data_IF_999079271319
#
_entry.id   IF_999079271319
#
_cell.length_a   1.000
_cell.length_b   1.000
_cell.length_c   1.000
_cell.angle_alpha   90.00
_cell.angle_beta   90.00
_cell.angle_gamma   90.00
#
_symmetry.space_group_name_H-M   'P 1'
#
loop_
_entity.id
_entity.type
_entity.pdbx_description
1 polymer ?
#
# COMPACT_ATOMS: atom_id res chain seq x y z
N UNK A 1 43.30 9.92 6.00
CA UNK A 1 42.00 8.54 5.75
C UNK A 1 42.09 8.15 7.19
N UNK A 2 40.55 8.85 8.23
CA UNK A 2 40.59 7.82 9.09
C UNK A 2 39.68 6.21 8.86
N UNK A 3 40.98 5.38 9.46
CA UNK A 3 40.07 4.42 9.82
C UNK A 3 38.93 4.27 10.74
N UNK A 4 38.03 4.55 10.98
CA UNK A 4 36.52 4.66 11.38
C UNK A 4 36.45 3.30 11.35
N UNK A 5 37.11 1.91 12.81
CA UNK A 5 36.46 0.95 12.54
C UNK A 5 35.09 0.99 13.71
N UNK A 6 33.69 0.38 12.95
CA UNK A 6 32.93 0.20 13.40
C UNK A 6 32.52 -0.32 14.68
N UNK A 7 32.36 -0.55 15.58
CA UNK A 7 31.98 -1.29 16.86
C UNK A 7 30.81 -1.88 17.15
N UNK A 8 30.29 -3.44 17.54
CA UNK A 8 29.48 -3.59 17.16
C UNK A 8 28.40 -4.03 18.52
N UNK A 9 27.49 -3.37 18.65
CA UNK A 9 26.74 -3.28 20.30
C UNK A 9 25.50 -4.01 20.40
N UNK A 10 24.99 -4.85 21.29
CA UNK A 10 23.97 -5.40 21.88
C UNK A 10 22.68 -4.75 21.14
N UNK A 11 21.65 -5.24 20.48
CA UNK A 11 20.35 -4.30 20.04
C UNK A 11 19.46 -4.46 21.93
N UNK A 12 19.69 -5.56 22.69
CA UNK A 12 18.74 -5.66 23.62
C UNK A 12 19.35 -5.22 25.43
N UNK A 13 20.84 -5.02 25.36
CA UNK A 13 21.22 -4.40 26.47
C UNK A 13 22.49 -3.09 26.04
N UNK A 14 22.80 -2.81 24.41
CA UNK A 14 23.49 -2.07 24.27
C UNK A 14 25.18 -2.38 24.54
N UNK A 15 25.26 -3.35 24.95
CA UNK A 15 26.89 -3.83 25.51
C UNK A 15 27.38 -4.10 24.19
N UNK A 16 29.04 -3.72 24.46
CA UNK A 16 29.73 -3.84 23.00
C UNK A 16 30.07 -5.10 22.98
N UNK A 17 29.78 -5.60 21.53
CA UNK A 17 29.96 -7.08 22.03
C UNK A 17 32.03 -6.81 21.50
N UNK A 18 32.81 -8.22 22.01
CA UNK A 18 34.05 -8.20 21.36
C UNK A 18 33.87 -9.05 20.36
N UNK A 19 35.33 -8.84 19.55
CA UNK A 19 35.41 -9.55 18.51
C UNK A 19 35.19 -11.07 18.26
N UNK A 20 35.69 -11.54 19.29
CA UNK A 20 35.67 -13.18 19.49
C UNK A 20 34.47 -13.73 19.66
N UNK A 21 33.44 -12.79 20.05
CA UNK A 21 31.82 -13.29 20.04
C UNK A 21 31.42 -12.96 18.65
N UNK A 22 31.93 -12.61 17.73
CA UNK A 22 31.67 -12.39 16.68
C UNK A 22 31.69 -13.77 15.32
N UNK A 23 31.32 -14.34 14.86
CA UNK A 23 31.04 -15.28 13.81
C UNK A 23 30.92 -14.25 12.13
N UNK A 24 31.97 -14.06 11.98
CA UNK A 24 31.74 -13.11 10.92
C UNK A 24 31.22 -14.25 9.53
N UNK A 25 31.72 -15.33 9.40
CA UNK A 25 31.33 -16.15 8.39
C UNK A 25 29.79 -16.52 8.28
N UNK A 26 29.11 -16.47 9.43
CA UNK A 26 27.70 -16.63 10.05
C UNK A 26 26.86 -15.56 9.85
N UNK A 27 27.53 -13.97 10.02
CA UNK A 27 27.07 -13.12 10.62
C UNK A 27 26.49 -12.94 11.68
N UNK A 28 26.61 -13.96 12.96
CA UNK A 28 25.64 -13.96 14.04
C UNK A 28 26.87 -13.21 15.35
N UNK A 29 26.71 -12.81 16.32
CA UNK A 29 27.15 -12.40 17.39
C UNK A 29 26.31 -12.72 18.60
N UNK A 30 27.12 -13.55 19.96
CA UNK A 30 26.84 -14.01 20.90
C UNK A 30 27.55 -12.45 22.18
N UNK A 31 26.00 -11.89 22.77
CA UNK A 31 25.84 -10.92 23.99
C UNK A 31 26.65 -11.94 24.80
N UNK A 32 27.74 -11.26 25.47
CA UNK A 32 28.34 -11.96 26.90
C UNK A 32 27.42 -11.85 28.13
N UNK A 33 26.98 -10.36 28.21
CA UNK A 33 26.04 -9.82 29.20
C UNK A 33 24.84 -10.54 29.33
N UNK A 34 23.98 -10.78 28.00
CA UNK A 34 22.69 -10.72 28.26
C UNK A 34 22.32 -12.41 27.51
N UNK A 35 23.45 -12.85 26.88
CA UNK A 35 23.19 -14.27 26.30
C UNK A 35 22.63 -14.38 25.38
N UNK A 36 22.17 -13.33 24.29
CA UNK A 36 21.33 -13.24 23.49
C UNK A 36 21.83 -13.96 22.14
N UNK A 37 21.77 -14.42 21.13
CA UNK A 37 22.33 -14.47 19.93
C UNK A 37 21.40 -13.52 18.66
N UNK A 38 21.99 -12.76 18.02
CA UNK A 38 21.56 -12.17 17.08
C UNK A 38 22.57 -11.94 15.38
N UNK A 39 21.40 -11.95 14.59
CA UNK A 39 22.30 -11.43 12.92
C UNK A 39 22.36 -10.20 13.01
N UNK A 40 23.56 -10.15 12.56
CA UNK A 40 24.11 -8.90 12.63
C UNK A 40 24.30 -8.32 10.62
N UNK A 41 24.61 -9.30 10.08
CA UNK A 41 24.61 -9.10 8.67
C UNK A 41 23.17 -8.62 8.00
N UNK A 42 21.87 -9.07 8.53
CA UNK A 42 20.58 -8.88 8.30
C UNK A 42 20.35 -7.16 8.55
N UNK A 43 21.14 -6.79 9.67
CA UNK A 43 20.84 -5.53 9.79
C UNK A 43 20.89 -4.20 9.37
N UNK A 44 21.87 -4.58 7.73
CA UNK A 44 21.88 -3.64 6.71
C UNK A 44 21.19 -3.72 5.74
N UNK A 45 20.48 -5.50 5.50
CA UNK A 45 19.31 -5.21 4.39
C UNK A 45 18.47 -5.42 4.98
N UNK A 46 17.60 -4.30 4.32
CA UNK A 46 16.29 -3.54 4.50
C UNK A 46 15.28 -5.40 4.60
N UNK A 47 14.93 -5.43 6.02
CA UNK A 47 13.94 -6.43 6.20
C UNK A 47 13.57 -7.21 5.01
N UNK A 48 14.16 -8.13 4.46
CA UNK A 48 13.39 -9.21 2.97
C UNK A 48 13.12 -9.96 3.94
N UNK A 49 12.15 -10.00 4.78
CA UNK A 49 11.12 -11.20 5.09
C UNK A 49 11.19 -12.68 4.15
N UNK A 50 12.01 -13.38 4.83
CA UNK A 50 12.01 -14.70 3.58
C UNK A 50 11.09 -14.71 2.75
N UNK A 51 11.46 -15.01 1.61
CA UNK A 51 10.81 -14.59 0.06
C UNK A 51 9.89 -15.89 0.03
N UNK A 52 8.97 -16.58 1.04
CA UNK A 52 7.72 -17.04 0.93
C UNK A 52 7.71 -16.88 -0.27
N UNK A 53 7.82 -17.21 -1.37
CA UNK A 53 7.10 -17.76 -2.97
C UNK A 53 5.75 -17.16 -2.41
N UNK A 54 5.09 -16.35 -2.61
CA UNK A 54 3.42 -15.89 -2.37
C UNK A 54 2.69 -16.11 -3.74
N UNK A 55 1.82 -16.95 -3.33
CA UNK A 55 1.12 -18.02 -4.65
C UNK A 55 0.57 -16.82 -4.73
N UNK A 56 0.96 -16.23 -6.01
CA UNK A 56 0.04 -15.25 -6.69
C UNK A 56 -1.73 -15.24 -6.25
N UNK A 57 -1.90 -14.39 -5.61
CA UNK A 57 -3.17 -14.18 -5.08
C UNK A 57 -4.70 -14.58 -6.28
N UNK A 58 -5.39 -15.29 -6.59
CA UNK A 58 -6.25 -15.37 -7.15
C UNK A 58 -7.15 -13.74 -7.34
N UNK A 59 -7.48 -13.28 -8.65
CA UNK A 59 -8.32 -12.40 -9.50
C UNK A 59 -9.95 -12.77 -8.21
N UNK A 60 -10.63 -12.12 -7.36
CA UNK A 60 -12.03 -11.73 -7.00
C UNK A 60 -12.91 -12.11 -8.02
N UNK A 61 -14.07 -12.63 -8.04
CA UNK A 61 -14.81 -12.25 -9.65
C UNK A 61 -15.33 -10.96 -9.12
N UNK A 62 -15.56 -10.08 -8.34
CA UNK A 62 -15.99 -8.96 -7.42
C UNK A 62 -15.44 -7.27 -8.26
N UNK A 63 -14.20 -7.85 -8.05
CA UNK A 63 -12.94 -7.03 -8.20
C UNK A 63 -13.01 -6.50 -9.78
N UNK A 64 -13.18 -5.50 -9.97
CA UNK A 64 -12.72 -4.58 -11.47
C UNK A 64 -11.21 -4.21 -11.49
N UNK A 65 -10.41 -4.58 -12.19
CA UNK A 65 -8.98 -3.84 -12.22
C UNK A 65 -8.66 -3.13 -13.56
N UNK A 66 -8.71 -1.39 -13.43
CA UNK A 66 -8.48 -1.16 -14.83
C UNK A 66 -7.33 -0.45 -15.24
N UNK A 67 -6.53 -0.88 -16.08
CA UNK A 67 -5.42 0.09 -16.51
C UNK A 67 -5.73 0.69 -17.18
N UNK A 68 -4.65 2.24 -17.50
CA UNK A 68 -5.36 3.09 -18.07
C UNK A 68 -4.18 3.98 -18.56
N UNK A 69 -2.90 4.28 -19.30
CA UNK A 69 -1.84 5.25 -19.49
C UNK A 69 -1.02 5.34 -18.33
N UNK A 70 -0.69 4.46 -17.71
CA UNK A 70 0.06 4.52 -16.45
C UNK A 70 -0.57 4.63 -14.45
N UNK A 71 -2.22 4.61 -14.77
CA UNK A 71 -2.82 4.83 -13.79
C UNK A 71 -3.34 3.13 -13.82
N UNK A 72 -3.50 2.74 -12.37
CA UNK A 72 -4.15 1.78 -11.61
C UNK A 72 -5.07 2.33 -10.82
N UNK A 73 -6.62 1.79 -11.92
CA UNK A 73 -7.43 1.80 -10.97
C UNK A 73 -8.11 0.21 -10.43
N UNK A 74 -8.46 0.10 -9.21
CA UNK A 74 -8.90 -1.18 -8.54
C UNK A 74 -10.20 -0.92 -8.14
N UNK A 75 -11.61 -1.14 -9.00
CA UNK A 75 -12.74 -0.59 -7.97
C UNK A 75 -13.32 -2.50 -7.12
N UNK A 76 -14.23 -2.12 -6.09
CA UNK A 76 -14.25 -2.90 -5.76
C UNK A 76 -16.09 -2.36 -5.07
N UNK A 77 -16.82 -3.21 -4.41
CA UNK A 77 -17.68 -3.13 -3.93
C UNK A 77 -17.61 -2.62 -2.03
N UNK A 78 -18.45 -1.66 -1.63
CA UNK A 78 -17.86 -1.46 -0.10
C UNK A 78 -18.72 -2.70 0.61
N UNK A 79 -19.41 -3.39 0.68
CA UNK A 79 -20.62 -4.17 0.98
C UNK A 79 -20.14 -5.11 0.29
N UNK A 80 -18.93 -5.68 0.28
CA UNK A 80 -18.31 -6.91 -0.08
C UNK A 80 -19.01 -7.85 -0.13
N UNK A 81 -19.61 -8.54 1.12
CA UNK A 81 -20.61 -10.14 1.41
C UNK A 81 -21.67 -10.22 0.45
N UNK A 82 -21.94 -10.93 -0.37
CA UNK A 82 -23.56 -11.06 -1.01
C UNK A 82 -23.99 -12.13 0.29
N UNK A 83 -23.70 -12.26 1.24
CA UNK A 83 -24.86 -12.32 2.40
C UNK A 83 -25.39 -11.07 2.86
N UNK A 84 -24.33 -9.97 3.23
CA UNK A 84 -24.87 -8.67 3.67
C UNK A 84 -25.79 -7.78 2.86
N UNK A 85 -25.42 -7.81 1.32
CA UNK A 85 -26.59 -7.37 -0.12
C UNK A 85 -27.65 -7.93 0.07
N UNK A 86 -27.73 -9.67 0.39
CA UNK A 86 -29.14 -9.70 0.30
C UNK A 86 -30.14 -9.34 1.76
N UNK A 87 -28.71 -9.52 2.96
CA UNK A 87 -29.60 -9.27 4.35
C UNK A 87 -30.27 -7.62 4.24
N UNK A 88 -29.30 -6.99 3.44
CA UNK A 88 -29.54 -5.13 3.59
C UNK A 88 -30.69 -5.15 2.53
N UNK A 89 -30.52 -6.04 1.34
CA UNK A 89 -31.98 -5.81 0.91
C UNK A 89 -33.10 -6.67 1.14
N UNK A 90 -33.12 -7.84 1.82
CA UNK A 90 -34.42 -8.08 2.94
C UNK A 90 -34.96 -7.28 3.61
N UNK A 91 -33.80 -6.29 4.76
CA UNK A 91 -34.14 -5.41 5.64
C UNK A 91 -34.84 -4.33 4.89
N UNK A 92 -34.03 -4.04 3.77
CA UNK A 92 -35.30 -2.60 2.94
C UNK A 92 -36.08 -3.41 2.73
N UNK A 93 -36.64 -3.91 2.19
CA UNK A 93 -37.99 -4.82 1.56
C UNK A 93 -39.08 -4.46 2.96
N UNK A 94 -38.24 -4.86 4.06
CA UNK A 94 -39.11 -5.26 5.45
C UNK A 94 -39.71 -4.03 5.64
N UNK A 95 -38.65 -3.03 5.68
CA UNK A 95 -38.71 -1.80 5.84
C UNK A 95 -39.64 -0.54 5.65
N UNK A 96 -39.73 -1.14 4.16
CA UNK A 96 -40.50 -0.32 3.10
C UNK A 96 -42.33 -0.69 3.29
N UNK A 97 -42.49 -2.50 3.40
CA UNK A 97 -43.62 -2.59 3.70
C UNK A 97 -44.50 -2.34 5.14
N UNK A 98 -43.40 -2.34 6.33
CA UNK A 98 -43.70 -1.35 7.37
C UNK A 98 -44.13 -0.35 7.36
N UNK A 99 -43.47 0.58 6.10
CA UNK A 99 -43.70 2.12 6.24
C UNK A 99 -44.75 2.14 4.89
N UNK A 100 -45.38 0.89 4.42
CA UNK A 100 -46.40 0.91 3.42
C UNK A 100 -47.33 1.09 4.35
N UNK A 101 -47.60 -0.04 5.04
CA UNK A 101 -48.65 -0.76 5.99
C UNK A 101 -49.36 0.75 7.24
N UNK A 102 -48.10 1.23 7.79
CA UNK A 102 -48.58 2.47 8.28
C UNK A 102 -48.77 3.98 7.78
N UNK A 103 -48.25 3.86 6.57
CA UNK A 103 -48.80 5.06 5.90
C UNK A 103 -50.10 5.18 5.72
N UNK A 104 -50.98 4.17 4.88
CA UNK A 104 -52.26 3.69 5.18
C UNK A 104 -53.27 4.13 5.75
N UNK A 105 -52.70 3.38 7.15
CA UNK A 105 -52.91 3.50 8.54
C UNK A 105 -53.64 5.28 9.06
N UNK A 106 -52.17 5.89 8.99
CA UNK A 106 -52.55 7.51 9.30
C UNK A 106 -53.38 8.02 7.74
N UNK A 107 -53.28 7.83 6.67
CA UNK A 107 -53.89 8.26 5.57
C UNK A 107 -55.71 7.76 6.33
N UNK A 108 -56.03 6.27 6.52
CA UNK A 108 -57.38 6.31 6.79
C UNK A 108 -57.62 7.11 8.21
N UNK A 109 -56.61 7.63 8.95
CA UNK A 109 -57.02 8.57 10.34
C UNK A 109 -57.26 10.02 9.92
N UNK A 110 -57.44 10.21 8.32
CA UNK A 110 -57.36 11.67 7.85
C UNK A 110 -56.25 12.21 8.73
N UNK A 111 -55.04 11.79 8.87
CA UNK A 111 -53.47 12.14 9.11
C UNK A 111 -52.82 12.66 8.29
N UNK A 112 -53.00 13.35 7.04
CA UNK A 112 -52.51 13.67 6.08
C UNK A 112 -51.09 14.17 6.70
N UNK A 113 -50.98 15.48 7.05
CA UNK A 113 -49.32 16.02 7.44
C UNK A 113 -48.60 14.95 8.14
N UNK A 114 -48.97 14.50 9.03
CA UNK A 114 -48.16 13.34 9.65
C UNK A 114 -47.69 11.97 8.86
N UNK A 115 -48.62 11.89 7.87
CA UNK A 115 -48.00 10.95 7.07
C UNK A 115 -47.30 11.49 6.05
N UNK A 116 -47.55 12.33 5.32
CA UNK A 116 -46.61 13.08 4.60
C UNK A 116 -45.02 13.29 4.99
N UNK A 117 -44.99 13.60 6.49
CA UNK A 117 -43.54 14.25 7.28
C UNK A 117 -42.57 12.66 7.26
N UNK A 118 -43.64 11.57 7.86
CA UNK A 118 -43.36 10.22 7.81
C UNK A 118 -42.48 9.44 6.78
N UNK A 119 -43.33 9.63 5.41
CA UNK A 119 -42.82 9.37 4.10
C UNK A 119 -42.10 10.04 3.73
N UNK A 120 -41.23 11.31 4.05
CA UNK A 120 -40.31 12.26 3.52
C UNK A 120 -39.16 11.24 4.41
N UNK A 121 -39.49 11.19 5.57
CA UNK A 121 -38.05 10.99 6.29
C UNK A 121 -37.96 9.50 6.13
N UNK A 122 -38.87 8.96 5.47
CA UNK A 122 -38.56 6.79 5.51
C UNK A 122 -38.15 7.35 3.82
N UNK A 123 -38.74 7.77 3.10
CA UNK A 123 -37.83 7.91 1.41
C UNK A 123 -36.73 8.54 1.58
N UNK A 124 -36.18 9.31 2.41
CA UNK A 124 -34.83 9.52 2.41
C UNK A 124 -33.86 8.50 2.95
N UNK A 125 -34.00 8.15 4.13
CA UNK A 125 -33.66 6.89 4.50
C UNK A 125 -33.42 5.67 3.25
N UNK A 126 -34.01 5.60 2.61
CA UNK A 126 -34.23 4.66 1.61
C UNK A 126 -33.53 4.73 0.66
N UNK A 127 -32.94 5.95 0.19
CA UNK A 127 -32.51 6.58 -0.78
C UNK A 127 -31.04 6.63 -0.10
N UNK A 128 -30.59 7.40 0.95
CA UNK A 128 -29.43 6.73 1.17
C UNK A 128 -29.34 5.13 1.75
N UNK A 129 -29.73 4.51 1.99
CA UNK A 129 -29.85 3.23 2.17
C UNK A 129 -29.16 2.57 0.66
N UNK A 130 -29.37 3.18 -0.20
CA UNK A 130 -29.94 2.77 -1.79
C UNK A 130 -28.42 3.48 -2.02
N UNK A 131 -27.94 4.37 -2.07
CA UNK A 131 -26.82 5.09 -2.26
C UNK A 131 -25.52 4.36 -1.94
N UNK A 132 -25.84 3.50 -0.18
CA UNK A 132 -24.42 2.60 0.23
C UNK A 132 -24.59 1.50 -0.62
N UNK A 133 -25.67 0.97 -1.16
CA UNK A 133 -25.54 -0.17 -2.24
C UNK A 133 -24.59 -0.35 -3.46
N UNK A 134 -24.69 1.35 -4.02
CA UNK A 134 -24.35 1.81 -5.05
C UNK A 134 -22.57 2.30 -5.01
N UNK A 135 -22.34 2.01 -3.59
CA UNK A 135 -20.93 2.60 -2.91
C UNK A 135 -20.32 1.38 -3.67
N UNK A 136 -19.01 2.04 -3.88
CA UNK A 136 -18.08 1.33 -4.65
C UNK A 136 -16.69 1.90 -4.23
N UNK A 137 -15.83 1.32 -3.57
CA UNK A 137 -14.39 1.79 -3.33
C UNK A 137 -13.46 1.63 -4.40
N UNK A 138 -12.86 2.67 -4.66
CA UNK A 138 -11.96 2.92 -5.90
C UNK A 138 -10.52 3.28 -5.35
N UNK A 139 -9.56 2.27 -5.30
CA UNK A 139 -8.23 2.79 -5.11
C UNK A 139 -7.23 3.17 -6.41
N UNK A 140 -6.87 4.19 -6.65
CA UNK A 140 -6.28 4.55 -7.55
C UNK A 140 -4.93 4.92 -7.59
N UNK A 141 -4.02 4.09 -8.20
CA UNK A 141 -2.78 4.56 -8.14
C UNK A 141 -2.38 5.51 -9.10
N UNK A 142 -2.15 6.65 -9.03
CA UNK A 142 -1.57 7.31 -10.35
C UNK A 142 -0.06 7.97 -10.57
N UNK A 143 0.39 8.38 -11.22
CA UNK A 143 2.19 8.59 -11.38
C UNK A 143 2.20 9.15 -10.12
N UNK A 144 1.90 10.66 -9.36
CA UNK A 144 1.95 11.18 -8.50
C UNK A 144 1.23 10.66 -7.15
N UNK A 145 0.15 9.77 -7.15
CA UNK A 145 -0.16 9.81 -5.78
C UNK A 145 -1.10 8.27 -5.87
N UNK A 146 -1.48 7.54 -4.55
CA UNK A 146 -2.48 6.91 -4.61
C UNK A 146 -3.56 7.33 -3.48
N UNK A 147 -4.47 6.92 -3.77
CA UNK A 147 -6.03 7.82 -3.52
C UNK A 147 -6.91 6.31 -3.42
N UNK A 148 -7.41 6.72 -2.19
CA UNK A 148 -8.69 5.31 -2.14
C UNK A 148 -9.61 6.74 -2.43
N UNK A 149 -10.18 6.52 -2.49
CA UNK A 149 -11.82 6.84 -2.85
C UNK A 149 -13.08 6.19 -2.70
N UNK A 150 -14.21 6.61 -1.89
CA UNK A 150 -15.19 5.72 -2.35
C UNK A 150 -16.25 6.67 -2.97
N UNK A 151 -17.16 6.18 -3.97
CA UNK A 151 -17.84 6.86 -4.32
C UNK A 151 -19.62 6.06 -4.62
N UNK A 152 -20.91 6.38 -4.38
CA UNK A 152 -21.03 8.37 -4.57
C UNK A 152 -20.79 8.58 -3.38
N UNK A 153 -20.93 8.21 -2.35
CA UNK A 153 -20.28 8.58 -1.03
C UNK A 153 -19.48 9.12 -0.37
N UNK A 154 -18.50 10.14 -0.22
CA UNK A 154 -16.84 10.22 0.55
C UNK A 154 -16.71 10.00 1.41
N UNK A 155 -16.35 8.38 1.44
CA UNK A 155 -15.83 8.00 3.30
C UNK A 155 -14.75 8.06 3.18
N UNK A 156 -13.85 8.60 3.83
CA UNK A 156 -12.65 8.07 4.01
C UNK A 156 -11.31 8.31 2.86
N UNK A 157 -12.06 9.46 2.15
CA UNK A 157 -10.95 9.62 1.33
C UNK A 157 -9.28 10.32 1.74
N UNK A 158 -8.71 8.67 1.33
CA UNK A 158 -7.19 8.97 1.77
C UNK A 158 -6.35 9.22 0.51
N UNK A 159 -5.11 10.21 0.31
CA UNK A 159 -4.28 10.85 -0.52
C UNK A 159 -2.98 10.36 0.18
N UNK A 160 -2.03 9.45 -0.39
CA UNK A 160 -0.92 9.40 0.04
C UNK A 160 0.50 9.87 -1.59
N UNK A 161 1.15 10.50 -1.36
CA UNK A 161 2.15 10.48 -2.19
C UNK A 161 3.00 8.81 -2.69
N UNK A 162 2.92 8.79 -4.08
CA UNK A 162 3.52 7.40 -4.09
C UNK A 162 5.06 6.90 -4.16
N UNK A 163 6.10 8.04 -4.04
CA UNK A 163 7.19 8.52 -4.18
C UNK A 163 7.76 8.52 -2.24
N UNK A 164 6.45 8.62 -1.35
CA UNK A 164 6.94 8.23 -0.05
C UNK A 164 6.21 6.47 0.10
N UNK A 165 5.95 5.48 -0.75
CA UNK A 165 5.58 4.51 -0.54
C UNK A 165 6.58 3.53 -0.67
N UNK A 166 7.14 2.64 0.40
CA UNK A 166 8.38 1.39 -0.15
C UNK A 166 7.89 0.21 -0.69
N UNK A 167 6.42 -0.18 -0.11
CA UNK A 167 5.37 -1.65 -0.31
C UNK A 167 4.39 -1.72 0.04
N UNK A 168 2.89 -1.98 -0.12
CA UNK A 168 2.21 -2.25 0.38
C UNK A 168 1.70 -3.85 1.05
N UNK A 169 1.38 -3.64 2.36
CA UNK A 169 0.76 -4.95 2.72
C UNK A 169 -0.24 -5.01 2.92
N UNK A 170 -0.52 -6.16 3.66
CA UNK A 170 -1.87 -6.20 4.69
C UNK A 170 -1.90 -7.25 5.85
N UNK A 171 -2.83 -6.90 6.67
CA UNK A 171 -2.54 -7.19 8.04
C UNK A 171 -4.00 -7.62 8.62
N UNK A 172 -4.32 -8.80 9.62
CA UNK A 172 -6.09 -8.80 10.30
C UNK A 172 -5.91 -7.74 11.13
N UNK A 173 -7.00 -7.24 11.03
CA UNK A 173 -7.98 -6.13 11.60
C UNK A 173 -7.73 -6.97 12.90
N UNK A 174 -7.28 -6.43 13.99
CA UNK A 174 -7.65 -7.17 15.51
C UNK A 174 -8.33 -6.21 15.62
N UNK A 175 -10.27 -6.38 15.65
CA UNK A 175 -11.09 -6.04 16.29
C UNK A 175 -11.43 -6.18 17.98
N UNK A 176 -11.29 -5.06 18.54
CA UNK A 176 -10.82 -5.68 19.99
C UNK A 176 -12.42 -6.18 20.55
N UNK A 177 -13.43 -6.67 19.75
CA UNK A 177 -14.62 -7.12 20.24
C UNK A 177 -14.15 -9.08 18.92
N UNK A 178 -13.31 -9.57 19.65
CA UNK A 178 -13.29 -10.69 18.72
C UNK A 178 -14.73 -11.78 19.16
N UNK A 179 -15.65 -11.73 18.49
CA UNK A 179 -16.75 -12.91 18.96
C UNK A 179 -16.31 -14.28 17.95
N UNK A 180 -15.89 -15.43 18.75
CA UNK A 180 -15.37 -16.39 17.89
C UNK A 180 -16.21 -16.86 16.66
N UNK A 181 -17.32 -16.03 15.83
CA UNK A 181 -17.89 -16.68 14.76
C UNK A 181 -17.85 -15.64 13.89
N UNK A 182 -16.92 -14.13 14.14
CA UNK A 182 -16.72 -13.47 13.11
C UNK A 182 -15.78 -13.83 11.76
N UNK A 183 -16.07 -14.01 10.50
CA UNK A 183 -14.97 -14.20 10.10
C UNK A 183 -13.95 -12.66 9.86
N UNK A 184 -12.57 -13.49 10.00
CA UNK A 184 -11.52 -12.25 10.11
C UNK A 184 -11.10 -11.30 8.91
N UNK A 185 -11.41 -9.75 8.91
CA UNK A 185 -10.92 -9.21 8.65
C UNK A 185 -9.89 -8.58 8.41
N UNK A 186 -9.54 -7.67 7.07
CA UNK A 186 -8.45 -7.55 6.71
C UNK A 186 -8.35 -5.94 6.47
N UNK A 187 -6.88 -5.70 6.64
CA UNK A 187 -6.52 -4.04 6.47
C UNK A 187 -5.27 -4.24 5.40
N UNK A 188 -5.67 -3.00 4.39
CA UNK A 188 -4.44 -2.95 3.23
C UNK A 188 -3.66 -1.90 3.99
N UNK A 189 -2.39 -1.85 3.92
CA UNK A 189 -1.71 -0.95 4.97
C UNK A 189 -0.39 -0.66 3.87
N UNK A 190 -0.45 1.22 3.29
CA UNK A 190 1.24 1.11 3.11
C UNK A 190 1.75 1.16 4.15
N UNK A 191 3.16 0.99 3.58
CA UNK A 191 4.44 1.12 4.00
C UNK A 191 5.19 2.19 3.56
N UNK A 192 5.47 2.79 4.26
CA UNK A 192 6.51 4.59 3.90
C UNK A 192 7.91 4.12 4.50
N UNK A 193 8.57 5.23 3.52
CA UNK A 193 10.16 4.82 3.89
C UNK A 193 10.11 5.25 5.11
N UNK A 194 9.55 6.29 6.38
CA UNK A 194 10.11 6.28 7.69
C UNK A 194 9.71 4.97 8.23
N UNK A 195 8.82 3.89 7.78
CA UNK A 195 8.66 2.86 8.28
C UNK A 195 7.32 2.68 9.22
N UNK A 196 6.61 3.81 8.70
CA UNK A 196 5.57 4.23 9.39
C UNK A 196 4.33 3.71 8.36
N UNK A 197 3.13 2.44 8.69
CA UNK A 197 2.24 2.10 8.20
C UNK A 197 0.77 2.94 8.57
N UNK A 198 0.26 3.00 6.66
CA UNK A 198 -0.73 4.00 6.65
C UNK A 198 -2.12 3.11 6.11
N UNK A 199 -2.95 3.55 6.89
CA UNK A 199 -3.86 2.40 6.37
C UNK A 199 -4.71 2.75 5.43
N UNK A 200 -4.83 2.16 4.27
CA UNK A 200 -5.82 2.57 2.48
C UNK A 200 -7.25 2.07 2.49
N UNK A 201 -7.03 0.82 3.67
CA UNK A 201 -8.53 0.43 3.31
C UNK A 201 -8.66 -0.38 4.85
N UNK A 202 -9.65 -0.50 5.49
CA UNK A 202 -10.20 -1.54 6.30
C UNK A 202 -11.45 -2.67 6.25
N UNK A 203 -11.27 -3.64 6.85
CA UNK A 203 -12.63 -4.35 6.85
C UNK A 203 -12.92 -5.02 5.59
N UNK A 204 -11.78 -5.52 4.69
CA UNK A 204 -11.20 -6.42 3.71
C UNK A 204 -11.71 -8.11 4.04
N UNK A 205 -11.91 -8.54 3.02
CA UNK A 205 -11.70 -10.31 3.24
C UNK A 205 -10.62 -10.80 2.71
N UNK A 206 -9.66 -11.34 3.39
CA UNK A 206 -8.67 -11.93 3.04
C UNK A 206 -8.10 -12.04 1.26
N UNK A 207 -9.17 -12.46 0.69
CA UNK A 207 -8.96 -12.63 -0.67
C UNK A 207 -8.61 -11.66 -1.08
N UNK A 208 -9.18 -10.45 -1.21
CA UNK A 208 -9.44 -9.13 -1.55
C UNK A 208 -8.22 -8.25 -0.99
N UNK A 209 -8.35 -8.34 0.33
CA UNK A 209 -6.66 -7.82 0.97
C UNK A 209 -5.13 -8.23 0.12
N UNK A 210 -4.96 -9.05 0.50
CA UNK A 210 -4.26 -10.20 -0.19
C UNK A 210 -4.13 -9.78 -2.14
N UNK A 211 -5.17 -9.95 -2.77
CA UNK A 211 -4.99 -9.13 -4.43
C UNK A 211 -4.73 -8.10 -4.22
N UNK A 212 -5.42 -7.20 -3.63
CA UNK A 212 -5.11 -6.01 -3.54
C UNK A 212 -3.66 -5.14 -3.39
N UNK A 213 -3.26 -6.10 -1.82
CA UNK A 213 -1.71 -5.81 -1.93
C UNK A 213 -0.80 -6.25 -2.88
N UNK A 214 -1.18 -7.16 -3.33
CA UNK A 214 -0.35 -7.45 -4.42
C UNK A 214 -0.10 -6.93 -5.33
N UNK A 215 -1.32 -6.67 -6.39
CA UNK A 215 -1.72 -5.96 -7.28
C UNK A 215 -0.87 -4.24 -7.39
N UNK A 216 -1.10 -3.78 -6.27
CA UNK A 216 -0.68 -2.49 -5.93
C UNK A 216 0.75 -2.11 -5.90
N UNK A 217 1.71 -3.44 -5.25
CA UNK A 217 3.14 -4.07 -5.13
C UNK A 217 3.37 -4.20 -6.33
N UNK A 218 2.96 -4.92 -7.13
CA UNK A 218 3.84 -5.38 -8.59
C UNK A 218 3.54 -4.08 -9.48
N UNK A 219 2.60 -2.95 -9.03
CA UNK A 219 3.11 -1.83 -10.06
C UNK A 219 3.54 -0.76 -9.48
N UNK A 220 3.71 -0.27 -8.02
CA UNK A 220 4.77 0.11 -7.75
C UNK A 220 6.34 0.00 -7.78
N UNK A 221 6.28 -1.28 -8.08
CA UNK A 221 8.10 -1.65 -8.19
C UNK A 221 8.41 -1.98 -9.87
N UNK A 222 7.13 -2.23 -10.73
CA UNK A 222 7.41 -1.63 -12.46
C UNK A 222 7.44 -0.97 -12.44
N UNK A 223 6.98 0.21 -12.59
CA UNK A 223 7.66 1.79 -12.36
C UNK A 223 8.40 2.15 -12.22
N UNK A 224 9.29 1.75 -10.79
CA UNK A 224 10.64 2.13 -10.35
C UNK A 224 11.78 1.51 -11.15
N UNK A 225 11.42 0.26 -11.86
CA UNK A 225 12.43 -0.36 -12.55
C UNK A 225 12.33 0.40 -14.03
N UNK A 226 11.13 0.42 -14.41
CA UNK A 226 11.29 1.55 -15.86
C UNK A 226 11.89 3.20 -15.17
N UNK A 227 11.05 3.65 -13.88
CA UNK A 227 12.10 4.68 -14.16
C UNK A 227 13.96 4.37 -13.67
N UNK A 228 14.00 3.66 -13.20
CA UNK A 228 15.72 3.00 -13.03
C UNK A 228 16.32 2.95 -14.53
N UNK A 229 15.84 1.88 -15.41
CA UNK A 229 16.22 2.19 -16.65
C UNK A 229 16.28 3.03 -17.33
N UNK A 230 15.56 3.87 -17.34
CA UNK A 230 15.23 5.73 -18.27
C UNK A 230 16.83 6.36 -17.89
N UNK A 231 16.78 6.28 -16.25
CA UNK A 231 17.91 6.83 -16.06
C UNK A 231 19.36 6.85 -16.39
N UNK A 232 19.07 5.07 -16.32
CA UNK A 232 20.59 4.25 -16.57
C UNK A 232 21.04 4.47 -17.97
N UNK A 233 19.69 5.02 -19.21
CA UNK A 233 19.73 5.28 -20.34
C UNK A 233 19.87 6.76 -20.38
N UNK A 234 19.91 7.48 -19.89
CA UNK A 234 19.99 8.99 -19.61
C UNK A 234 21.94 9.57 -19.58
N UNK A 235 22.04 8.46 -18.72
CA UNK A 235 23.11 8.69 -18.17
C UNK A 235 24.82 8.19 -19.23
N UNK A 236 24.06 7.12 -19.85
CA UNK A 236 25.10 6.63 -21.28
C UNK A 236 25.14 7.04 -22.44
N UNK A 237 23.48 8.47 -22.61
CA UNK A 237 23.87 9.45 -23.85
C UNK A 237 24.45 9.82 -23.55
N UNK A 238 24.45 10.82 -21.92
CA UNK A 238 25.96 11.99 -21.90
C UNK A 238 27.09 11.51 -22.13
N UNK A 239 27.58 10.45 -21.06
CA UNK A 239 28.99 9.55 -21.57
C UNK A 239 29.31 9.77 -23.19
N UNK A 240 28.35 8.88 -23.86
CA UNK A 240 28.20 8.73 -25.34
C UNK A 240 28.65 10.58 -26.00
N UNK A 241 27.83 11.71 -25.35
CA UNK A 241 27.67 12.75 -26.03
C UNK A 241 29.07 13.43 -25.69
N UNK A 242 29.80 13.14 -24.38
CA UNK A 242 31.17 13.63 -23.89
C UNK A 242 32.11 13.02 -24.21
N UNK A 243 32.23 12.14 -24.93
CA UNK A 243 34.07 11.36 -25.64
C UNK A 243 33.92 11.36 -26.54
N UNK A 244 34.23 12.87 -27.27
CA UNK A 244 35.00 13.05 -28.21
C UNK A 244 36.31 13.83 -27.66
N UNK A 245 36.89 13.59 -26.95
CA UNK A 245 37.74 14.67 -26.84
C UNK A 245 38.84 13.99 -27.58
N UNK A 246 39.67 14.90 -28.78
CA UNK A 246 40.58 14.42 -29.73
C UNK A 246 41.47 14.18 -29.02
N UNK A 247 41.97 13.22 -28.93
CA UNK A 247 43.61 12.82 -28.12
C UNK A 247 44.56 12.77 -29.50
N UNK A 248 44.24 13.46 -30.47
CA UNK A 248 45.16 13.96 -31.68
C UNK A 248 45.80 15.41 -31.60
N UNK A 249 45.54 15.84 -30.09
CA UNK A 249 45.99 17.42 -30.03
C UNK A 249 47.59 17.12 -28.99
N UNK A 250 47.46 16.06 -28.28
CA UNK A 250 48.32 15.49 -27.20
C UNK A 250 49.88 15.36 -27.57
N UNK A 251 50.03 15.21 -29.08
CA UNK A 251 51.33 14.57 -29.43
C UNK A 251 52.26 15.45 -30.13
N UNK A 252 51.38 17.16 -30.00
CA UNK A 252 52.25 18.10 -30.11
C UNK A 252 53.23 19.17 -29.01
N UNK A 253 52.64 18.54 -27.70
CA UNK A 253 53.11 19.50 -26.73
C UNK A 253 54.25 18.79 -26.66
N UNK A 254 55.10 17.63 -26.40
CA UNK A 254 56.17 16.93 -26.36
C UNK A 254 57.23 16.74 -26.70
N UNK A 255 57.12 17.72 -28.28
CA UNK A 255 58.76 17.63 -28.73
C UNK A 255 59.68 19.09 -28.94
N UNK A 256 58.57 20.10 -27.57
CA UNK A 256 59.27 21.14 -27.77
C UNK A 256 60.44 21.49 -26.83
N UNK A 257 60.46 20.45 -25.54
CA UNK A 257 60.91 20.52 -24.50
C UNK A 257 62.12 19.96 -24.37
N UNK A 258 63.09 19.66 -25.79
CA UNK A 258 64.60 18.79 -26.02
C UNK A 258 65.17 19.86 -26.77
N UNK A 259 65.01 21.11 -27.26
CA UNK A 259 66.12 21.85 -27.71
C UNK A 259 66.59 23.32 -27.39
N UNK A 260 67.20 23.34 -25.59
CA UNK A 260 66.92 24.37 -24.82
C UNK A 260 68.08 24.23 -24.14
N UNK A 261 68.88 23.32 -24.85
CA UNK A 261 70.13 23.51 -23.89
C UNK A 261 71.59 22.86 -25.10
N UNK A 262 72.06 24.06 -25.62
CA UNK A 262 73.12 23.94 -26.11
C UNK A 262 73.47 25.65 -26.11
#
# INVERSE_FOLDING_TARGET
MDNHATQLTCPNCQTTIPAENINIQKTLALCPNCGVVFNFGEANQPTTTPKIKRRKAKKPESITVTESSGQLDIAYASLGTRSNKIGLGFLMLTVFLVWLILSVLMISEAEYMPALIFSLIFGAAEIVTWLLFLNRTHIILDETDLKSVTRPLSSGNISLNRDDIVDVTYEPTTSMFESATTSSTFSVMAVRYDGQKRLLQSGLQEEYAAYISQELARHIREDRTETAINNLDADRAEYDAGEFIDLDDYDEASQHSSQSNR
#
